data_IF_168288861415
#
_entry.id   IF_168288861415
#
_cell.length_a   1.000
_cell.length_b   1.000
_cell.length_c   1.000
_cell.angle_alpha   90.00
_cell.angle_beta   90.00
_cell.angle_gamma   90.00
#
_symmetry.space_group_name_H-M   'P 1'
#
loop_
_entity.id
_entity.type
_entity.pdbx_description
1 polymer ?
#
# COMPACT_ATOMS: atom_id res chain seq x y z
N UNK A 1 6.06 19.36 1.02
CA UNK A 1 5.61 18.31 1.89
C UNK A 1 7.12 18.41 2.09
N UNK A 2 6.87 19.48 4.11
CA UNK A 2 8.14 18.90 4.76
C UNK A 2 7.90 17.67 5.96
N UNK A 3 8.96 17.61 6.43
CA UNK A 3 9.05 16.70 7.71
C UNK A 3 7.69 16.77 9.00
N UNK A 4 7.68 18.39 9.10
CA UNK A 4 6.37 18.59 10.18
C UNK A 4 4.62 18.13 9.49
N UNK A 5 5.04 17.73 8.09
CA UNK A 5 3.38 17.15 7.46
C UNK A 5 3.52 15.77 7.74
N UNK A 6 4.57 15.11 7.98
CA UNK A 6 4.61 13.70 7.81
C UNK A 6 3.99 13.24 9.48
N UNK A 7 3.42 12.38 9.14
CA UNK A 7 2.35 11.67 10.43
C UNK A 7 3.60 10.65 10.75
N UNK A 8 3.73 11.13 12.53
CA UNK A 8 4.48 10.05 13.55
C UNK A 8 6.01 10.07 12.85
N UNK A 9 6.25 8.46 12.91
CA UNK A 9 8.27 8.70 12.34
C UNK A 9 9.73 8.61 12.79
N UNK A 10 9.34 9.66 14.12
CA UNK A 10 10.05 10.81 14.69
C UNK A 10 11.55 10.04 14.25
N UNK A 11 11.80 8.45 14.54
CA UNK A 11 12.76 8.05 14.48
C UNK A 11 13.40 8.14 13.68
N UNK A 12 12.71 7.84 12.13
CA UNK A 12 13.40 8.04 10.72
C UNK A 12 13.70 9.47 10.52
N UNK A 13 12.42 10.81 10.44
CA UNK A 13 12.94 11.92 10.63
C UNK A 13 14.23 12.43 11.00
N UNK A 14 14.39 11.97 12.34
CA UNK A 14 15.97 12.45 13.20
C UNK A 14 16.62 11.84 12.41
N UNK A 15 16.92 10.45 12.25
CA UNK A 15 17.67 9.87 11.64
C UNK A 15 18.00 10.67 10.14
N UNK A 16 17.58 10.55 9.66
CA UNK A 16 17.41 11.00 7.89
C UNK A 16 18.12 12.71 7.89
N UNK A 17 17.24 13.60 9.36
CA UNK A 17 17.85 15.34 9.08
C UNK A 17 19.42 15.12 9.71
N UNK A 18 19.65 14.25 10.73
CA UNK A 18 21.18 13.86 11.03
C UNK A 18 21.86 13.08 10.13
N UNK A 19 22.10 12.45 9.50
CA UNK A 19 22.28 12.11 8.35
C UNK A 19 22.70 13.31 7.32
N UNK A 20 21.56 14.09 6.90
CA UNK A 20 22.12 14.87 6.08
C UNK A 20 22.41 16.26 6.51
N UNK A 21 22.47 16.53 7.74
CA UNK A 21 23.25 17.80 8.34
C UNK A 21 24.66 17.06 8.32
N UNK A 22 25.22 16.41 8.37
CA UNK A 22 26.69 15.30 8.79
C UNK A 22 26.95 15.17 7.20
N UNK A 23 26.54 15.09 6.25
CA UNK A 23 26.91 15.22 4.72
C UNK A 23 26.90 13.70 4.53
N UNK A 24 26.77 12.83 5.24
CA UNK A 24 26.40 11.36 5.27
C UNK A 24 25.42 10.93 4.57
N UNK A 25 24.92 10.84 3.76
CA UNK A 25 23.84 10.66 2.45
C UNK A 25 24.50 9.34 1.86
N UNK A 26 23.56 8.34 2.21
CA UNK A 26 23.82 7.24 1.31
C UNK A 26 23.07 7.24 -0.06
N UNK A 27 24.19 7.03 -1.17
CA UNK A 27 23.38 6.77 -2.19
C UNK A 27 21.95 6.38 -2.89
N UNK A 28 21.81 5.24 -1.98
CA UNK A 28 20.91 4.41 -2.28
C UNK A 28 19.98 3.82 -0.94
N UNK A 29 18.61 4.15 -0.30
CA UNK A 29 18.21 4.11 0.25
C UNK A 29 16.78 2.80 0.08
N UNK A 30 16.58 1.80 0.63
CA UNK A 30 15.46 1.09 0.49
C UNK A 30 14.20 1.76 1.86
N UNK A 31 13.32 2.43 1.71
CA UNK A 31 12.31 2.12 2.37
C UNK A 31 11.52 1.35 2.53
N UNK A 32 11.19 0.66 3.83
CA UNK A 32 10.64 -0.47 4.00
C UNK A 32 9.50 -0.62 4.79
N UNK A 33 8.06 -0.46 4.68
CA UNK A 33 6.71 -0.55 5.90
C UNK A 33 4.94 -0.67 5.04
N UNK A 34 4.62 -0.90 6.01
CA UNK A 34 3.33 -1.18 5.54
C UNK A 34 2.75 -0.29 4.85
N UNK A 35 1.56 -0.62 3.94
CA UNK A 35 0.81 0.46 3.64
C UNK A 35 -0.20 1.69 4.49
N UNK A 36 0.15 2.74 3.92
CA UNK A 36 -0.53 3.90 4.38
C UNK A 36 0.41 4.59 6.19
N UNK A 37 1.96 3.77 6.29
CA UNK A 37 3.16 3.96 7.14
C UNK A 37 3.87 5.24 6.97
N UNK A 38 3.30 6.27 5.92
CA UNK A 38 4.01 7.04 5.25
C UNK A 38 5.53 6.67 4.88
N UNK A 39 5.71 5.98 4.22
CA UNK A 39 6.97 5.74 3.66
C UNK A 39 7.04 6.42 2.11
N UNK A 40 6.13 6.98 1.36
CA UNK A 40 5.75 7.77 0.45
C UNK A 40 6.15 8.92 0.55
N UNK A 41 5.35 9.82 1.10
CA UNK A 41 5.72 10.94 2.07
C UNK A 41 6.29 11.71 2.76
N UNK A 42 7.55 10.20 3.26
CA UNK A 42 8.71 10.81 3.93
C UNK A 42 9.70 11.01 2.86
N UNK A 43 9.50 10.02 2.07
CA UNK A 43 10.82 10.09 0.98
C UNK A 43 10.61 11.39 -0.17
N UNK A 44 9.46 11.93 -0.45
CA UNK A 44 8.94 13.25 -0.56
C UNK A 44 9.74 14.66 0.04
N UNK A 45 9.54 14.30 1.63
CA UNK A 45 10.00 15.39 2.28
C UNK A 45 11.59 15.52 2.62
N UNK A 46 12.00 14.32 2.42
CA UNK A 46 13.76 14.01 2.34
C UNK A 46 14.00 14.23 1.29
N UNK A 47 13.70 14.20 -0.07
CA UNK A 47 13.98 14.92 -1.26
C UNK A 47 14.13 16.25 -1.50
N UNK A 48 13.12 16.93 -0.52
CA UNK A 48 12.93 18.08 -0.46
C UNK A 48 13.94 19.02 0.93
N UNK A 49 13.91 18.51 1.69
CA UNK A 49 15.32 18.55 2.54
C UNK A 49 16.71 18.38 1.81
N UNK A 50 16.99 17.55 1.53
CA UNK A 50 18.54 17.27 0.60
C UNK A 50 18.43 18.08 -0.68
N UNK A 51 17.08 18.97 -1.12
CA UNK A 51 17.51 19.51 -2.46
C UNK A 51 17.01 21.16 -2.09
N UNK A 52 16.26 21.32 -0.92
CA UNK A 52 16.10 22.63 -0.78
C UNK A 52 16.79 23.36 0.51
N UNK A 53 17.59 22.17 1.02
CA UNK A 53 18.39 22.64 2.01
C UNK A 53 19.23 23.78 1.56
N UNK A 54 20.07 24.66 1.34
CA UNK A 54 21.49 25.37 1.22
C UNK A 54 22.55 25.30 2.00
N UNK A 55 22.92 23.96 1.86
CA UNK A 55 23.76 24.18 2.81
C UNK A 55 25.61 25.04 2.44
N UNK A 56 25.47 25.73 1.56
CA UNK A 56 26.77 26.61 0.87
C UNK A 56 26.19 27.93 1.12
N UNK A 57 24.95 27.99 1.50
CA UNK A 57 24.42 29.30 1.45
C UNK A 57 24.46 30.74 2.60
N UNK A 58 25.98 31.55 2.52
CA UNK A 58 25.90 32.45 3.57
C UNK A 58 24.51 33.07 4.38
N UNK A 59 23.32 33.00 3.99
CA UNK A 59 22.21 33.17 4.15
C UNK A 59 21.03 31.79 4.64
N UNK A 60 20.87 31.83 5.51
CA UNK A 60 20.23 30.33 5.91
C UNK A 60 18.08 30.92 6.03
N UNK A 61 18.10 31.46 4.55
CA UNK A 61 16.63 31.48 4.46
C UNK A 61 16.66 30.03 3.29
N UNK A 62 15.42 29.45 4.02
CA UNK A 62 14.88 28.02 3.22
C UNK A 62 14.28 28.76 1.81
N UNK A 63 14.89 28.06 0.41
CA UNK A 63 14.72 28.88 -0.87
C UNK A 63 13.04 28.38 -0.88
N UNK A 64 12.29 29.65 -1.05
CA UNK A 64 11.44 29.63 -0.91
C UNK A 64 10.76 28.96 -2.21
N UNK A 65 11.92 29.45 -3.64
CA UNK A 65 11.21 29.11 -4.66
C UNK A 65 11.25 27.38 -4.99
N UNK A 66 11.89 27.26 -4.16
CA UNK A 66 12.48 25.47 -4.44
C UNK A 66 11.14 24.93 -3.45
N UNK A 67 10.89 25.18 -2.54
CA UNK A 67 9.67 24.86 -1.72
C UNK A 67 8.35 24.86 -2.76
N UNK A 68 8.44 26.11 -3.49
CA UNK A 68 6.87 26.13 -4.06
C UNK A 68 7.31 25.27 -5.17
N UNK A 69 8.38 24.71 -5.97
CA UNK A 69 8.22 23.89 -6.49
C UNK A 69 8.14 22.82 -6.41
N UNK A 70 8.28 22.10 -4.87
CA UNK A 70 8.41 20.42 -4.49
C UNK A 70 7.22 20.98 -3.53
N UNK A 71 6.22 21.68 -3.75
CA UNK A 71 4.63 22.15 -3.43
C UNK A 71 3.56 21.33 -4.51
N UNK A 72 4.04 21.90 -5.54
CA UNK A 72 3.79 20.84 -7.16
C UNK A 72 4.25 20.21 -7.35
N UNK A 73 4.74 19.27 -6.82
CA UNK A 73 5.82 18.51 -7.52
C UNK A 73 6.39 18.46 -9.22
N UNK A 74 7.25 19.50 -8.80
CA UNK A 74 7.82 20.09 -10.45
C UNK A 74 9.33 20.15 -9.84
N UNK A 75 9.90 19.94 -9.21
CA UNK A 75 11.51 20.38 -8.93
C UNK A 75 11.98 19.48 -10.10
N UNK A 76 12.68 20.28 -10.99
CA UNK A 76 13.50 19.51 -11.84
C UNK A 76 14.43 18.26 -11.70
N UNK A 77 14.93 18.57 -10.43
CA UNK A 77 15.81 17.46 -9.64
C UNK A 77 15.22 16.25 -9.09
N UNK A 78 13.81 16.38 -8.91
CA UNK A 78 13.17 15.18 -7.94
C UNK A 78 12.52 14.38 -9.20
N UNK A 79 12.91 13.36 -9.02
CA UNK A 79 12.29 12.23 -10.29
C UNK A 79 11.52 11.08 -9.50
N UNK A 80 10.34 10.62 -10.10
CA UNK A 80 9.44 9.69 -9.74
C UNK A 80 9.91 8.31 -10.22
N UNK A 81 9.52 7.35 -10.49
CA UNK A 81 9.37 5.89 -10.82
C UNK A 81 8.10 5.84 -10.34
N UNK A 82 7.35 4.81 -11.04
CA UNK A 82 6.14 3.96 -10.18
C UNK A 82 5.78 3.17 -11.46
N UNK A 83 4.55 2.14 -10.74
CA UNK A 83 4.37 0.90 -11.96
C UNK A 83 3.16 1.67 -12.66
N UNK A 84 3.15 1.51 -14.02
CA UNK A 84 2.37 1.69 -14.92
C UNK A 84 1.87 0.65 -15.69
N UNK A 85 0.54 0.90 -16.20
CA UNK A 85 -0.31 -0.28 -17.22
C UNK A 85 -0.43 0.50 -18.25
N UNK A 86 -0.81 -0.67 -19.10
CA UNK A 86 -1.95 0.11 -20.27
C UNK A 86 -2.78 0.56 -19.92
N UNK A 87 -3.51 2.27 -20.50
CA UNK A 87 -4.59 2.69 -20.68
C UNK A 87 -5.39 2.49 -21.92
N UNK A 88 -6.05 2.87 -22.04
CA UNK A 88 -7.03 3.31 -23.56
C UNK A 88 -6.32 4.61 -24.08
N UNK A 89 -5.75 5.75 -23.43
CA UNK A 89 -4.79 6.40 -23.98
C UNK A 89 -3.38 6.26 -24.40
N UNK A 90 -2.81 5.60 -23.43
CA UNK A 90 -1.73 4.68 -23.71
C UNK A 90 -1.34 3.23 -23.87
N UNK A 91 -1.64 2.61 -24.84
CA UNK A 91 -1.74 1.50 -25.47
C UNK A 91 -0.93 0.68 -24.91
N UNK A 92 0.91 0.86 -25.26
CA UNK A 92 1.88 0.85 -26.14
C UNK A 92 3.01 1.04 -24.53
N UNK A 93 3.51 0.46 -23.72
CA UNK A 93 5.09 0.08 -23.20
C UNK A 93 4.97 1.98 -22.34
N UNK A 94 3.20 1.40 -21.79
CA UNK A 94 3.59 2.71 -20.95
C UNK A 94 4.79 2.90 -19.49
N UNK A 95 5.12 4.25 -19.51
CA UNK A 95 5.98 4.60 -18.89
C UNK A 95 5.42 5.40 -17.40
N UNK A 96 6.05 5.74 -16.76
CA UNK A 96 6.20 6.50 -15.41
C UNK A 96 6.01 8.04 -15.89
N UNK A 97 6.54 8.63 -17.06
CA UNK A 97 6.58 10.01 -17.77
C UNK A 97 5.06 10.00 -17.88
N UNK A 98 4.69 8.84 -18.49
CA UNK A 98 3.29 9.61 -19.73
C UNK A 98 1.86 9.22 -18.67
N UNK A 99 2.57 9.34 -17.39
CA UNK A 99 1.24 9.65 -16.17
C UNK A 99 1.86 10.53 -14.98
N UNK A 100 2.72 11.44 -15.38
CA UNK A 100 3.09 12.09 -14.87
C UNK A 100 2.09 13.78 -14.11
N UNK A 101 1.06 13.58 -14.79
CA UNK A 101 0.11 14.57 -14.36
C UNK A 101 -1.12 13.63 -13.45
N UNK A 102 -1.58 12.82 -13.68
CA UNK A 102 -2.23 11.87 -12.98
C UNK A 102 -1.01 11.90 -11.57
N UNK A 103 0.09 11.61 -12.03
CA UNK A 103 0.67 10.92 -10.19
C UNK A 103 0.89 12.41 -9.69
N UNK A 104 1.07 13.41 -9.98
CA UNK A 104 0.94 14.48 -9.33
C UNK A 104 -0.48 15.02 -8.60
N UNK A 105 -1.21 14.53 -9.55
CA UNK A 105 -2.61 14.36 -9.03
C UNK A 105 -3.13 13.30 -7.68
N UNK A 106 -2.54 12.27 -7.67
CA UNK A 106 -2.67 11.22 -6.93
C UNK A 106 -1.51 11.45 -5.49
N UNK A 107 -0.60 11.84 -5.75
CA UNK A 107 0.05 12.46 -4.89
C UNK A 107 -0.57 14.17 -3.83
N UNK A 108 -1.22 14.34 -4.54
CA UNK A 108 -1.92 15.81 -3.63
C UNK A 108 -3.01 15.83 -3.43
N UNK A 109 -3.93 14.55 -3.60
CA UNK A 109 -4.60 13.90 -3.15
C UNK A 109 -4.78 13.10 -1.64
N UNK A 110 -3.94 12.29 -2.08
CA UNK A 110 -3.48 10.94 -1.17
C UNK A 110 -2.11 10.64 -1.43
N UNK A 111 -0.94 11.45 -0.77
CA UNK A 111 0.61 11.11 -0.38
C UNK A 111 0.42 9.30 0.23
N UNK A 112 -0.36 9.03 1.02
CA UNK A 112 -0.57 7.97 1.89
C UNK A 112 -1.33 7.01 0.61
N UNK A 113 -1.17 7.17 -0.54
CA UNK A 113 -2.55 5.90 -0.79
C UNK A 113 -1.86 4.61 -1.27
N UNK A 114 -2.56 4.34 -1.60
CA UNK A 114 -2.07 2.75 -1.80
C UNK A 114 -2.11 2.30 -3.48
N UNK A 115 -1.34 1.42 -3.79
CA UNK A 115 -1.07 0.89 -5.53
C UNK A 115 -2.69 0.71 -6.10
N UNK A 116 -3.40 0.01 -4.94
CA UNK A 116 -4.90 0.47 -6.03
C UNK A 116 -5.59 1.50 -5.81
N UNK A 117 -5.32 2.72 -5.12
CA UNK A 117 -5.84 3.77 -4.96
C UNK A 117 -5.29 4.46 -6.48
N UNK A 118 -3.60 4.06 -6.76
CA UNK A 118 -3.43 4.72 -7.97
C UNK A 118 -3.77 4.07 -9.46
N UNK A 119 -4.10 2.63 -9.21
CA UNK A 119 -4.75 1.73 -10.27
C UNK A 119 -6.00 2.48 -10.56
N UNK A 120 -7.18 2.48 -9.30
CA UNK A 120 -8.33 3.08 -9.49
C UNK A 120 -8.34 5.05 -10.41
N UNK A 121 -7.43 5.70 -9.79
CA UNK A 121 -7.25 6.68 -10.72
C UNK A 121 -6.69 6.62 -12.06
N UNK A 122 -5.86 5.56 -12.08
CA UNK A 122 -5.99 5.25 -14.14
C UNK A 122 -7.01 4.16 -14.18
N UNK A 123 -8.08 4.61 -13.68
CA UNK A 123 -9.53 3.66 -14.45
C UNK A 123 -9.33 2.53 -14.81
N UNK A 124 -8.17 1.43 -14.34
CA UNK A 124 -7.53 -0.10 -14.19
C UNK A 124 -8.36 -0.35 -13.32
N UNK A 125 -9.09 -1.81 -13.83
CA UNK A 125 -9.71 -2.64 -12.76
C UNK A 125 -8.45 -3.56 -12.42
N UNK A 126 -7.73 -4.32 -13.56
CA UNK A 126 -7.84 -5.86 -13.55
C UNK A 126 -6.49 -6.05 -14.23
N UNK A 127 -5.72 -4.78 -14.42
CA UNK A 127 -3.92 -5.27 -14.52
C UNK A 127 -2.93 -5.07 -13.72
N UNK A 128 -2.25 -5.69 -13.68
CA UNK A 128 -1.00 -5.44 -13.08
C UNK A 128 0.12 -4.24 -13.72
N UNK A 129 0.37 -3.36 -12.66
CA UNK A 129 1.31 -2.52 -13.22
C UNK A 129 3.26 -2.83 -13.26
N UNK A 130 3.58 -2.51 -14.05
CA UNK A 130 5.07 -2.74 -13.70
C UNK A 130 5.84 -1.87 -14.06
N UNK A 131 7.12 -1.55 -13.51
CA UNK A 131 8.30 -0.46 -13.70
C UNK A 131 9.13 -1.63 -14.50
N UNK A 132 8.88 -1.42 -16.22
CA UNK A 132 9.37 -1.97 -16.91
C UNK A 132 11.12 -1.23 -17.18
N UNK A 133 11.99 -1.75 -18.18
CA UNK A 133 13.37 -1.32 -18.85
C UNK A 133 13.22 0.03 -18.82
N UNK A 134 12.13 0.61 -20.01
CA UNK A 134 12.27 1.73 -20.68
C UNK A 134 11.95 3.29 -19.64
N UNK A 135 11.35 2.88 -18.77
CA UNK A 135 11.70 3.86 -17.16
C UNK A 135 13.14 3.49 -16.68
N UNK A 136 13.52 2.93 -16.42
CA UNK A 136 14.92 2.74 -15.79
C UNK A 136 16.14 3.39 -17.35
N UNK A 137 15.93 3.46 -18.68
CA UNK A 137 16.44 4.22 -19.81
C UNK A 137 16.23 5.53 -19.32
N UNK A 138 14.74 6.53 -18.68
CA UNK A 138 14.55 7.53 -18.77
C UNK A 138 15.26 7.87 -17.66
N UNK A 139 15.67 7.25 -16.69
CA UNK A 139 15.97 7.24 -15.37
C UNK A 139 17.81 8.07 -15.82
N UNK A 140 18.27 7.09 -16.91
CA UNK A 140 19.87 7.14 -17.08
C UNK A 140 20.07 8.50 -17.67
N UNK A 141 18.77 8.69 -18.67
CA UNK A 141 18.50 10.54 -19.17
C UNK A 141 18.75 11.47 -18.49
N UNK A 142 17.73 11.05 -17.68
CA UNK A 142 17.81 12.73 -16.33
C UNK A 142 18.46 12.32 -15.53
N UNK A 143 19.24 12.00 -14.99
CA UNK A 143 20.10 11.53 -14.44
C UNK A 143 22.01 11.86 -15.00
N UNK A 144 21.61 11.85 -16.17
CA UNK A 144 23.17 12.53 -17.03
C UNK A 144 22.75 13.63 -17.33
N UNK A 145 21.77 14.41 -16.42
CA UNK A 145 22.04 16.20 -16.78
C UNK A 145 22.54 16.75 -15.55
N UNK A 146 23.17 18.19 -15.59
CA UNK A 146 23.54 18.65 -14.74
C UNK A 146 22.35 18.58 -13.68
N UNK A 147 22.54 19.03 -12.51
CA UNK A 147 21.72 19.33 -11.11
C UNK A 147 21.58 20.82 -11.59
N UNK A 148 19.68 21.20 -11.49
CA UNK A 148 19.48 22.58 -11.96
C UNK A 148 20.14 23.73 -11.26
N UNK A 149 19.98 23.11 -9.59
CA UNK A 149 20.65 23.97 -8.77
C UNK A 149 21.88 23.80 -7.97
N UNK A 150 22.65 22.87 -8.95
CA UNK A 150 23.98 22.92 -8.21
C UNK A 150 24.20 21.97 -6.75
N UNK A 151 22.74 21.22 -6.45
CA UNK A 151 22.78 20.12 -5.49
C UNK A 151 22.42 18.99 -5.63
N UNK A 152 22.00 18.37 -4.68
CA UNK A 152 21.39 16.97 -4.78
C UNK A 152 20.39 16.29 -6.14
N UNK A 153 20.12 15.26 -6.63
CA UNK A 153 18.98 14.74 -7.43
C UNK A 153 18.79 13.39 -7.12
N UNK A 154 17.04 13.64 -7.05
CA UNK A 154 16.69 12.81 -5.93
C UNK A 154 15.33 12.08 -7.21
N UNK A 155 15.73 10.29 -6.70
CA UNK A 155 15.31 9.76 -7.67
C UNK A 155 14.12 8.25 -6.82
N UNK A 156 12.80 8.20 -6.70
CA UNK A 156 11.97 8.13 -5.73
C UNK A 156 11.27 7.32 -7.16
N UNK A 157 11.77 5.95 -6.64
CA UNK A 157 11.27 4.40 -7.34
C UNK A 157 10.13 3.74 -6.09
N UNK A 158 9.25 4.27 -6.30
CA UNK A 158 7.50 3.87 -5.39
C UNK A 158 7.09 2.61 -5.95
N UNK A 159 6.80 1.45 -5.23
CA UNK A 159 6.43 -0.17 -5.40
C UNK A 159 7.75 -0.78 -5.83
N UNK A 160 8.91 -0.57 -5.68
CA UNK A 160 10.26 -1.07 -6.59
C UNK A 160 10.10 -2.33 -6.15
N UNK A 161 9.50 -3.30 -5.65
CA UNK A 161 8.78 -4.83 -5.78
C UNK A 161 8.37 -5.48 -6.96
N UNK A 162 7.90 -3.97 -7.80
CA UNK A 162 7.21 -4.07 -9.33
C UNK A 162 8.24 -3.89 -10.66
N UNK A 163 9.50 -3.69 -9.80
CA UNK A 163 10.31 -3.95 -10.82
C UNK A 163 10.60 -5.27 -11.68
N UNK A 164 10.62 -5.17 -13.05
CA UNK A 164 11.12 -6.37 -14.17
C UNK A 164 12.25 -6.75 -14.30
N UNK A 165 12.42 -7.77 -14.36
CA UNK A 165 13.81 -8.32 -14.18
C UNK A 165 14.77 -7.52 -15.19
N UNK A 166 14.62 -6.90 -16.23
CA UNK A 166 15.19 -6.54 -16.95
C UNK A 166 15.74 -4.76 -16.62
N UNK A 167 14.84 -3.96 -15.77
CA UNK A 167 14.99 -2.55 -14.84
C UNK A 167 15.60 -2.83 -14.14
N UNK A 168 14.99 -3.94 -13.37
CA UNK A 168 16.28 -4.19 -12.03
C UNK A 168 17.75 -4.40 -12.37
N UNK A 169 17.54 -5.46 -13.17
CA UNK A 169 19.50 -5.39 -13.74
C UNK A 169 19.83 -3.84 -14.19
N UNK A 170 19.40 -3.36 -14.47
CA UNK A 170 19.88 -2.04 -15.41
C UNK A 170 20.22 -0.76 -14.38
N UNK A 171 18.95 -0.94 -13.27
CA UNK A 171 19.25 -0.04 -11.49
C UNK A 171 20.27 -0.70 -11.00
N UNK A 172 20.99 -1.96 -10.99
CA UNK A 172 21.85 -2.24 -10.36
C UNK A 172 23.13 -1.51 -10.87
N UNK A 173 23.29 -1.49 -11.79
CA UNK A 173 24.53 -0.40 -12.60
C UNK A 173 24.65 1.03 -12.26
N UNK A 174 23.46 1.24 -11.75
CA UNK A 174 23.19 3.02 -11.62
C UNK A 174 23.54 2.89 -9.94
N UNK A 175 23.07 1.75 -9.29
CA UNK A 175 23.47 1.91 -7.32
C UNK A 175 25.17 1.50 -7.12
N UNK A 176 25.52 0.78 -8.57
CA UNK A 176 27.30 0.49 -8.24
C UNK A 176 27.80 1.40 -8.95
N UNK A 177 27.22 2.29 -9.63
CA UNK A 177 28.39 3.84 -10.29
C UNK A 177 27.45 4.79 -10.03
N UNK A 178 27.33 5.33 -9.06
CA UNK A 178 25.68 6.17 -8.71
C UNK A 178 26.68 7.86 -8.99
N UNK A 179 25.94 8.55 -10.30
CA UNK A 179 26.60 9.86 -10.87
C UNK A 179 26.53 10.64 -9.37
N UNK A 180 27.84 11.93 -9.53
CA UNK A 180 27.89 12.77 -8.09
C UNK A 180 26.31 13.41 -7.92
N UNK A 181 26.63 13.48 -6.17
CA UNK A 181 25.29 14.11 -5.81
C UNK A 181 23.77 13.24 -5.96
N UNK A 182 24.03 11.86 -6.32
CA UNK A 182 22.57 11.37 -6.78
C UNK A 182 22.51 10.60 -5.58
N UNK A 183 20.83 10.34 -5.33
CA UNK A 183 20.22 9.70 -4.23
C UNK A 183 19.00 8.98 -4.42
N UNK A 184 18.99 7.81 -4.21
CA UNK A 184 18.00 6.90 -4.87
C UNK A 184 17.68 6.25 -3.63
N UNK A 185 16.12 6.82 -4.02
CA UNK A 185 14.95 6.17 -2.52
C UNK A 185 13.74 4.97 -2.76
N UNK A 186 14.39 4.23 -2.81
CA UNK A 186 13.35 2.60 -3.11
C UNK A 186 12.34 2.15 -1.84
N UNK A 187 11.00 2.39 -2.34
CA UNK A 187 9.91 2.00 -1.64
C UNK A 187 8.94 0.61 -1.62
N UNK A 188 9.47 0.08 -1.06
CA UNK A 188 8.44 -1.24 -0.70
C UNK A 188 7.75 -1.70 0.65
N UNK A 189 6.91 -2.38 0.38
CA UNK A 189 5.89 -2.98 1.56
C UNK A 189 6.88 -3.95 2.24
N UNK A 190 7.46 -4.87 1.28
CA UNK A 190 8.18 -6.23 2.27
C UNK A 190 9.76 -6.36 1.66
N UNK A 191 10.50 -5.95 2.34
CA UNK A 191 11.96 -6.36 1.26
C UNK A 191 12.32 -7.58 1.31
N UNK A 192 11.71 -8.33 1.21
CA UNK A 192 11.85 -9.91 0.45
C UNK A 192 11.23 -9.78 -0.70
N UNK A 193 10.73 -9.28 -1.39
CA UNK A 193 9.92 -8.96 -3.08
C UNK A 193 11.41 -8.28 -3.21
N UNK A 194 11.88 -7.38 -3.27
CA UNK A 194 13.25 -6.67 -3.86
C UNK A 194 14.36 -7.94 -4.01
N UNK A 195 15.09 -7.91 -5.34
CA UNK A 195 16.14 -8.67 -5.50
C UNK A 195 17.32 -8.18 -4.52
N UNK A 196 17.66 -9.75 -4.14
CA UNK A 196 19.23 -9.18 -3.13
C UNK A 196 20.15 -8.53 -3.56
N UNK A 197 20.12 -8.16 -4.46
CA UNK A 197 21.28 -8.22 -5.28
C UNK A 197 20.99 -6.22 -5.15
N UNK A 198 20.12 -6.25 -5.02
CA UNK A 198 19.69 -4.36 -5.00
C UNK A 198 20.00 -4.55 -3.45
N UNK A 199 19.03 -5.29 -2.78
CA UNK A 199 18.72 -4.86 -1.49
C UNK A 199 20.15 -4.55 -0.65
N UNK A 200 21.30 -5.22 -0.90
CA UNK A 200 22.62 -5.21 -0.32
C UNK A 200 23.39 -3.85 -0.52
N UNK A 201 22.85 -3.38 -1.80
CA UNK A 201 23.25 -2.05 -2.10
C UNK A 201 22.73 -0.80 -1.68
N UNK A 202 21.77 -1.03 -0.82
CA UNK A 202 21.11 0.04 -0.48
C UNK A 202 20.60 -0.25 1.41
N UNK A 203 21.06 1.15 1.89
CA UNK A 203 20.27 1.43 3.55
C UNK A 203 18.88 1.16 3.46
N UNK A 204 18.93 0.08 4.32
CA UNK A 204 17.61 -0.44 4.56
C UNK A 204 17.03 0.46 5.63
N UNK A 205 15.70 1.16 5.64
CA UNK A 205 15.01 1.86 6.74
C UNK A 205 13.81 1.54 6.75
N UNK A 206 13.47 0.70 7.92
CA UNK A 206 12.32 -0.06 8.52
C UNK A 206 11.32 1.09 8.96
N UNK A 207 9.83 1.38 8.69
CA UNK A 207 8.78 2.10 9.05
C UNK A 207 7.92 1.08 9.49
N UNK A 208 7.63 1.56 10.87
CA UNK A 208 6.28 1.02 11.37
C UNK A 208 5.07 1.49 11.33
N UNK A 209 3.57 0.78 11.24
CA UNK A 209 2.37 1.41 11.28
C UNK A 209 2.57 2.10 11.93
N UNK A 210 1.46 3.64 11.75
CA UNK A 210 1.29 4.92 12.99
C UNK A 210 0.80 4.14 14.13
N UNK A 211 1.00 4.94 14.98
CA UNK A 211 0.20 4.55 16.77
C UNK A 211 -1.54 5.24 16.11
N UNK A 212 -1.89 4.44 16.99
CA UNK A 212 -3.80 4.72 16.79
C UNK A 212 -3.91 6.49 17.28
N UNK A 213 -2.74 6.54 18.37
CA UNK A 213 -2.91 8.16 18.97
C UNK A 213 -2.74 9.25 17.63
N UNK A 214 -1.33 8.88 16.46
CA UNK A 214 -1.08 9.46 15.69
C UNK A 214 -1.96 9.53 14.58
N UNK A 215 -2.76 8.59 14.47
CA UNK A 215 -3.76 8.48 13.54
C UNK A 215 -4.99 8.99 13.92
N UNK A 216 -5.36 9.19 14.68
CA UNK A 216 -6.61 9.95 15.63
C UNK A 216 -6.86 11.34 15.86
N UNK A 217 -5.43 12.16 16.11
CA UNK A 217 -5.09 13.44 15.93
C UNK A 217 -4.85 14.15 14.58
N UNK A 218 -4.13 12.79 13.82
CA UNK A 218 -4.66 13.28 12.00
C UNK A 218 -6.09 13.57 11.81
N UNK A 219 -6.51 12.54 11.81
CA UNK A 219 -8.04 12.69 11.63
C UNK A 219 -8.81 14.19 12.36
N UNK A 220 -8.14 14.03 13.44
CA UNK A 220 -8.88 15.25 14.13
C UNK A 220 -8.80 16.44 13.46
N UNK A 221 -6.83 16.81 12.99
CA UNK A 221 -7.11 18.12 13.06
C UNK A 221 -6.69 18.19 11.04
N UNK A 222 -6.86 17.35 10.67
CA UNK A 222 -6.94 17.55 9.27
C UNK A 222 -8.48 16.92 8.31
N UNK A 223 -8.77 15.86 9.10
CA UNK A 223 -10.05 15.94 8.52
C UNK A 223 -11.30 16.09 9.48
N UNK A 224 -11.18 17.30 10.51
CA UNK A 224 -12.08 17.61 11.38
C UNK A 224 -13.11 16.63 11.92
N UNK A 225 -12.69 15.08 12.06
CA UNK A 225 -13.55 14.38 12.78
C UNK A 225 -13.55 14.62 14.96
N UNK A 226 -14.91 13.90 14.96
CA UNK A 226 -14.85 14.10 16.19
C UNK A 226 -14.35 13.35 17.00
N UNK A 227 -13.14 13.56 18.29
CA UNK A 227 -12.30 12.50 18.58
C UNK A 227 -12.69 11.47 19.10
N UNK A 228 -13.97 11.07 19.29
CA UNK A 228 -14.59 9.87 20.21
C UNK A 228 -14.68 8.90 18.56
N UNK A 229 -15.10 9.39 17.42
CA UNK A 229 -14.84 8.48 16.21
C UNK A 229 -13.35 8.56 15.64
N UNK A 230 -12.73 9.59 15.58
CA UNK A 230 -11.58 9.68 15.28
C UNK A 230 -10.56 8.20 15.93
N UNK A 231 -10.62 8.44 17.38
CA UNK A 231 -10.19 7.18 17.92
C UNK A 231 -11.04 5.69 17.61
N UNK A 232 -11.91 5.53 17.11
CA UNK A 232 -12.54 4.10 16.84
C UNK A 232 -12.06 3.74 15.22
N UNK A 233 -12.16 5.27 14.49
CA UNK A 233 -11.43 5.09 12.81
C UNK A 233 -10.20 4.58 13.10
N UNK A 234 -8.94 5.06 13.94
CA UNK A 234 -8.04 5.05 14.38
C UNK A 234 -7.44 3.52 14.39
N UNK A 235 -8.27 3.33 15.54
CA UNK A 235 -8.27 1.42 15.97
C UNK A 235 -8.59 0.39 14.89
N UNK A 236 -9.37 0.46 14.06
CA UNK A 236 -9.57 -0.11 13.19
C UNK A 236 -8.75 0.07 11.52
N UNK A 237 -7.94 1.43 11.90
CA UNK A 237 -6.89 1.47 10.74
C UNK A 237 -6.20 0.05 11.10
N UNK A 238 -5.32 -0.12 12.16
CA UNK A 238 -4.55 -0.66 12.27
C UNK A 238 -2.78 -0.37 12.02
N UNK A 239 -2.56 0.94 12.25
CA UNK A 239 -1.88 1.73 11.77
C UNK A 239 -1.46 2.61 10.35
N UNK A 240 -2.54 1.90 9.62
CA UNK A 240 -2.82 2.26 7.88
C UNK A 240 -3.74 3.43 8.00
N UNK A 241 -3.13 4.80 8.12
CA UNK A 241 -3.64 6.21 7.79
C UNK A 241 -4.61 6.37 6.69
N UNK A 242 -4.14 5.62 5.28
CA UNK A 242 -4.60 5.56 4.05
C UNK A 242 -6.12 4.41 4.46
N UNK A 243 -5.92 3.56 5.02
CA UNK A 243 -7.36 2.65 5.54
C UNK A 243 -8.10 4.10 6.16
N UNK A 244 -7.82 4.62 7.71
CA UNK A 244 -8.22 5.56 8.02
C UNK A 244 -8.94 6.25 7.28
N UNK A 245 -8.50 7.06 6.32
CA UNK A 245 -9.35 8.07 5.33
C UNK A 245 -10.38 7.25 4.57
N UNK A 246 -10.18 6.19 3.97
CA UNK A 246 -11.43 5.31 3.70
C UNK A 246 -12.55 4.70 4.15
N UNK A 247 -12.19 4.57 5.60
CA UNK A 247 -13.21 4.61 6.87
C UNK A 247 -14.04 5.93 6.96
N UNK A 248 -13.40 7.21 6.79
CA UNK A 248 -14.27 8.38 6.93
C UNK A 248 -15.21 8.42 5.76
N UNK A 249 -15.06 8.07 5.02
CA UNK A 249 -16.42 7.66 3.71
C UNK A 249 -16.93 6.47 3.57
N UNK A 250 -17.88 6.81 3.81
CA UNK A 250 -18.85 5.35 3.71
C UNK A 250 -18.63 5.31 2.32
N UNK A 251 -17.69 4.16 2.05
CA UNK A 251 -17.83 3.89 0.81
C UNK A 251 -18.57 2.52 0.15
N UNK A 252 -19.21 2.61 -0.80
CA UNK A 252 -20.21 1.35 -1.09
C UNK A 252 -19.61 0.17 -1.11
N UNK A 253 -17.77 -0.14 -1.16
CA UNK A 253 -17.23 -0.96 -1.37
C UNK A 253 -17.15 -1.90 0.07
N UNK A 254 -17.20 -1.19 1.09
CA UNK A 254 -16.98 -1.85 2.60
C UNK A 254 -18.62 -3.06 2.59
N UNK A 255 -19.20 -1.69 2.42
CA UNK A 255 -20.75 -2.62 2.37
C UNK A 255 -20.84 -3.82 1.31
N UNK A 256 -20.07 -3.42 0.10
CA UNK A 256 -20.34 -4.85 -0.97
C UNK A 256 -19.77 -6.33 -0.14
N UNK A 257 -18.45 -6.02 0.33
CA UNK A 257 -17.79 -6.48 1.36
C UNK A 257 -18.15 -7.51 2.57
N UNK A 258 -19.08 -6.67 3.19
CA UNK A 258 -19.77 -7.47 4.17
C UNK A 258 -21.07 -8.19 3.86
N UNK A 259 -21.47 -8.01 2.93
CA UNK A 259 -22.65 -8.53 2.38
C UNK A 259 -21.71 -9.91 1.17
N UNK A 260 -20.82 -9.95 0.38
CA UNK A 260 -20.08 -11.18 0.14
C UNK A 260 -19.65 -11.72 1.06
N UNK A 261 -18.92 -11.19 2.17
CA UNK A 261 -18.61 -12.49 3.09
C UNK A 261 -19.77 -13.18 3.90
N UNK A 262 -21.09 -12.05 4.47
CA UNK A 262 -22.07 -13.15 4.68
C UNK A 262 -22.67 -13.99 4.00
N UNK A 263 -23.11 -13.45 2.91
CA UNK A 263 -23.54 -14.95 1.92
C UNK A 263 -22.30 -15.73 1.67
N UNK A 264 -21.36 -15.69 1.99
CA UNK A 264 -20.57 -16.63 1.65
C UNK A 264 -20.36 -17.59 2.52
N UNK A 265 -20.00 -16.86 4.14
CA UNK A 265 -20.18 -17.93 5.36
C UNK A 265 -21.42 -18.62 5.47
N UNK A 266 -22.25 -17.68 4.97
CA UNK A 266 -24.18 -18.66 4.99
C UNK A 266 -24.44 -19.94 4.04
N UNK A 267 -23.88 -19.56 3.10
CA UNK A 267 -23.72 -20.62 2.29
C UNK A 267 -22.71 -22.03 2.45
N UNK A 268 -21.29 -21.70 2.84
CA UNK A 268 -20.30 -22.86 3.19
C UNK A 268 -21.16 -23.53 4.41
N UNK A 269 -21.75 -22.68 5.64
CA UNK A 269 -22.38 -22.98 6.75
C UNK A 269 -23.23 -24.48 5.92
N UNK A 270 -24.18 -23.78 5.24
CA UNK A 270 -25.54 -24.82 4.93
C UNK A 270 -24.92 -25.84 3.62
N UNK A 271 -23.53 -25.33 2.83
CA UNK A 271 -23.25 -26.89 1.63
C UNK A 271 -22.56 -28.41 2.77
N UNK A 272 -23.05 -28.23 3.85
CA UNK A 272 -22.73 -29.56 4.65
C UNK A 272 -23.70 -30.35 4.39
N UNK A 273 -23.99 -31.51 3.55
CA UNK A 273 -24.99 -32.24 3.25
C UNK A 273 -25.97 -31.19 2.61
N UNK A 274 -25.66 -30.63 1.71
CA UNK A 274 -26.82 -29.81 0.97
C UNK A 274 -26.46 -29.13 -0.23
N UNK A 275 -26.52 -30.30 -1.48
CA UNK A 275 -26.23 -30.14 -2.97
C UNK A 275 -26.71 -28.35 -3.43
N UNK A 276 -27.78 -28.30 -2.99
CA UNK A 276 -28.10 -26.92 -3.72
C UNK A 276 -27.32 -25.75 -3.14
N UNK A 277 -26.48 -25.60 -1.78
CA UNK A 277 -25.61 -24.96 -1.36
C UNK A 277 -24.71 -24.35 -1.43
N UNK A 278 -24.06 -25.87 -2.42
CA UNK A 278 -22.66 -25.48 -3.21
C UNK A 278 -22.54 -25.44 -4.21
N UNK A 279 -24.23 -25.08 -4.94
CA UNK A 279 -24.13 -24.62 -6.26
C UNK A 279 -24.13 -23.06 -5.92
N UNK A 280 -24.93 -22.31 -4.76
CA UNK A 280 -24.57 -21.34 -4.60
C UNK A 280 -23.15 -20.49 -4.18
N UNK A 281 -22.33 -21.61 -3.27
CA UNK A 281 -20.91 -21.30 -3.61
C UNK A 281 -20.18 -21.10 -4.89
N UNK A 282 -20.52 -22.03 -5.83
CA UNK A 282 -19.99 -21.93 -7.17
C UNK A 282 -20.68 -20.34 -7.73
N UNK A 283 -21.31 -20.50 -7.69
CA UNK A 283 -22.18 -18.79 -7.56
C UNK A 283 -21.50 -17.47 -7.71
N UNK A 284 -21.07 -17.64 -6.26
CA UNK A 284 -20.58 -16.36 -5.41
C UNK A 284 -19.00 -16.84 -5.55
N UNK A 285 -18.32 -17.29 -5.54
CA UNK A 285 -17.21 -17.77 -6.28
C UNK A 285 -17.16 -17.05 -8.47
N UNK A 286 -17.89 -17.17 -8.64
CA UNK A 286 -18.39 -16.37 -10.35
C UNK A 286 -18.30 -15.06 -10.21
N UNK A 287 -19.22 -14.77 -9.04
CA UNK A 287 -19.51 -13.16 -8.86
C UNK A 287 -18.08 -12.47 -8.47
N UNK A 288 -17.83 -13.05 -7.43
CA UNK A 288 -16.03 -12.62 -6.82
C UNK A 288 -15.55 -12.46 -8.06
N UNK A 289 -14.73 -14.02 -8.87
CA UNK A 289 -13.72 -13.93 -9.86
C UNK A 289 -14.28 -12.90 -10.84
N UNK A 290 -15.49 -12.24 -11.03
CA UNK A 290 -15.16 -11.29 -12.08
C UNK A 290 -14.98 -9.89 -11.77
N UNK A 291 -14.94 -10.00 -10.20
CA UNK A 291 -14.00 -8.17 -9.76
C UNK A 291 -12.41 -8.57 -10.16
N UNK A 292 -12.07 -7.11 -10.62
CA UNK A 292 -10.54 -6.89 -10.44
C UNK A 292 -9.26 -7.49 -9.55
N UNK A 293 -8.53 -7.96 -9.90
CA UNK A 293 -7.45 -8.75 -8.79
C UNK A 293 -7.36 -7.96 -7.72
N UNK A 294 -6.83 -6.49 -7.50
CA UNK A 294 -6.91 -6.11 -6.33
C UNK A 294 -8.31 -6.00 -5.83
N UNK A 295 -9.38 -5.73 -5.75
CA UNK A 295 -10.76 -5.84 -5.57
C UNK A 295 -10.81 -6.96 -4.77
N UNK A 296 -10.27 -8.37 -5.52
CA UNK A 296 -10.44 -10.02 -5.03
C UNK A 296 -9.57 -9.82 -4.00
N UNK A 297 -7.95 -9.21 -3.78
CA UNK A 297 -7.54 -9.53 -2.62
C UNK A 297 -7.73 -8.46 -1.52
N UNK A 298 -8.62 -7.59 -1.56
CA UNK A 298 -8.87 -6.13 -0.58
C UNK A 298 -10.03 -7.01 -0.43
N UNK A 299 -10.82 -7.70 -0.86
CA UNK A 299 -11.69 -8.30 -0.01
C UNK A 299 -11.62 -9.89 0.70
N UNK A 300 -10.55 -10.69 -0.03
CA UNK A 300 -9.99 -11.87 0.91
C UNK A 300 -9.02 -11.08 2.32
N UNK A 301 -8.54 -10.02 2.28
CA UNK A 301 -8.41 -9.18 3.72
C UNK A 301 -8.98 -8.83 3.95
N UNK A 302 -10.00 -8.56 4.00
CA UNK A 302 -11.35 -8.31 4.79
C UNK A 302 -11.80 -9.34 5.41
N UNK A 303 -11.75 -10.49 4.61
CA UNK A 303 -12.45 -11.56 5.26
C UNK A 303 -11.06 -12.49 6.36
N UNK A 304 -10.19 -12.25 6.10
CA UNK A 304 -9.03 -12.58 7.64
C UNK A 304 -9.63 -11.31 8.16
N UNK A 305 -9.63 -10.14 8.44
CA UNK A 305 -10.19 -9.88 9.57
C UNK A 305 -11.35 -9.87 10.06
N UNK A 306 -12.19 -10.25 9.12
CA UNK A 306 -13.67 -10.52 9.94
C UNK A 306 -13.43 -12.02 10.40
N UNK A 307 -12.67 -12.99 10.40
CA UNK A 307 -12.63 -14.19 10.83
C UNK A 307 -11.83 -13.84 12.22
N UNK A 308 -10.60 -12.89 12.07
CA UNK A 308 -9.95 -12.50 13.49
C UNK A 308 -10.82 -11.97 14.45
N UNK A 309 -12.02 -10.42 13.90
CA UNK A 309 -13.13 -10.21 14.40
C UNK A 309 -13.94 -11.35 15.57
N UNK A 310 -14.16 -12.32 14.83
CA UNK A 310 -15.17 -13.77 15.29
C UNK A 310 -14.08 -14.50 16.40
N UNK A 311 -13.07 -14.67 16.16
CA UNK A 311 -11.96 -15.78 16.75
C UNK A 311 -11.67 -14.71 18.61
N UNK A 312 -11.76 -12.94 18.21
CA UNK A 312 -11.46 -12.44 19.39
C UNK A 312 -12.92 -12.06 19.91
N UNK A 313 -14.06 -12.01 19.57
CA UNK A 313 -15.23 -12.23 20.23
C UNK A 313 -15.75 -14.01 20.87
N UNK A 314 -15.11 -14.70 20.21
CA UNK A 314 -15.15 -16.10 21.05
C UNK A 314 -14.60 -16.49 22.04
N UNK A 315 -13.10 -15.48 22.49
CA UNK A 315 -12.43 -15.28 23.18
C UNK A 315 -12.64 -14.68 24.25
N UNK A 316 -14.17 -14.69 24.51
CA UNK A 316 -14.55 -13.16 24.98
C UNK A 316 -13.75 -11.76 25.51
N UNK A 317 -12.92 -11.34 24.25
CA UNK A 317 -12.11 -10.14 24.31
C UNK A 317 -13.19 -8.81 23.51
N UNK A 318 -14.22 -8.52 23.63
CA UNK A 318 -15.04 -7.49 23.23
C UNK A 318 -14.20 -6.42 22.77
N UNK A 319 -13.56 -5.15 24.05
CA UNK A 319 -12.59 -4.80 23.69
C UNK A 319 -11.65 -4.37 22.80
N UNK A 320 -11.18 -5.29 22.18
CA UNK A 320 -10.48 -5.60 20.47
C UNK A 320 -11.07 -6.45 19.64
N UNK A 321 -12.42 -5.84 19.51
CA UNK A 321 -13.71 -6.31 18.69
C UNK A 321 -13.61 -4.81 17.95
N UNK A 322 -13.53 -4.16 17.09
CA UNK A 322 -14.15 -3.14 16.34
C UNK A 322 -14.95 -3.01 14.70
N UNK A 323 -14.78 -4.12 14.44
CA UNK A 323 -15.91 -4.40 13.23
C UNK A 323 -17.46 -4.65 13.24
N UNK A 324 -18.44 -4.17 13.37
CA UNK A 324 -19.65 -4.66 13.76
C UNK A 324 -20.58 -4.72 12.05
N UNK A 325 -20.81 -6.19 11.18
CA UNK A 325 -21.27 -5.92 10.33
C UNK A 325 -22.40 -5.37 10.24
N UNK A 326 -22.96 -4.50 9.35
CA UNK A 326 -24.41 -4.07 9.36
C UNK A 326 -25.18 -4.73 8.51
N UNK A 327 -25.07 -5.95 7.68
CA UNK A 327 -25.87 -6.56 6.75
C UNK A 327 -27.06 -7.33 7.70
N UNK A 328 -27.80 -7.33 7.48
CA UNK A 328 -29.21 -7.55 7.92
C UNK A 328 -29.57 -9.07 8.53
N UNK A 329 -30.07 -9.16 9.09
CA UNK A 329 -29.87 -10.74 10.17
C UNK A 329 -28.42 -11.12 10.12
N UNK A 330 -27.40 -10.56 10.07
CA UNK A 330 -26.36 -11.13 10.63
C UNK A 330 -25.51 -10.60 11.67
N UNK A 331 -25.13 -11.49 12.79
CA UNK A 331 -24.79 -11.21 14.16
C UNK A 331 -23.48 -11.57 14.21
N UNK A 332 -21.76 -10.91 14.54
CA UNK A 332 -21.15 -11.36 14.33
C UNK A 332 -20.46 -12.90 15.79
N UNK A 333 -21.38 -12.11 16.96
CA UNK A 333 -21.86 -12.93 17.75
C UNK A 333 -21.93 -14.36 17.94
N UNK A 334 -23.38 -14.62 17.40
CA UNK A 334 -23.56 -15.77 16.46
C UNK A 334 -22.85 -16.06 15.72
N UNK A 335 -21.37 -15.60 14.87
CA UNK A 335 -20.80 -16.74 14.11
C UNK A 335 -19.49 -16.80 14.83
N UNK A 336 -19.33 -16.20 15.68
CA UNK A 336 -18.00 -16.09 16.51
C UNK A 336 -17.80 -17.47 17.05
N UNK A 337 -18.67 -18.43 17.48
CA UNK A 337 -18.58 -19.77 17.82
C UNK A 337 -18.02 -20.86 17.04
N UNK A 338 -18.12 -20.55 15.85
CA UNK A 338 -17.90 -21.53 14.67
C UNK A 338 -16.04 -21.42 14.45
N UNK A 339 -15.18 -19.95 14.59
CA UNK A 339 -14.20 -19.40 14.55
C UNK A 339 -13.27 -19.83 15.99
N UNK A 340 -12.32 -20.83 15.94
CA UNK A 340 -11.89 -21.36 17.42
C UNK A 340 -10.09 -21.47 16.93
N UNK A 341 -9.71 -22.03 17.64
CA UNK A 341 -8.52 -21.99 17.78
C UNK A 341 -7.88 -23.49 17.03
N UNK A 342 -8.67 -24.19 16.63
CA UNK A 342 -8.83 -25.41 16.16
C UNK A 342 -8.45 -25.02 14.25
N UNK A 343 -9.07 -24.62 14.09
CA UNK A 343 -9.90 -24.10 12.50
C UNK A 343 -9.09 -22.63 12.08
N UNK A 344 -8.56 -21.91 12.59
CA UNK A 344 -8.62 -20.19 12.68
C UNK A 344 -7.17 -20.14 11.39
N UNK A 345 -5.86 -20.84 12.32
CA UNK A 345 -4.65 -21.33 11.72
C UNK A 345 -4.85 -21.93 9.69
N UNK A 346 -5.76 -22.51 10.04
CA UNK A 346 -5.85 -23.34 8.56
C UNK A 346 -7.09 -22.18 7.75
N UNK A 347 -7.81 -21.53 8.29
CA UNK A 347 -8.56 -20.36 7.28
C UNK A 347 -7.73 -19.36 7.02
N UNK A 348 -6.61 -18.85 8.19
CA UNK A 348 -5.88 -18.01 7.41
C UNK A 348 -4.83 -18.48 6.40
N UNK A 349 -4.29 -19.61 6.33
CA UNK A 349 -3.55 -20.14 5.75
C UNK A 349 -4.05 -20.36 4.32
N UNK A 350 -5.38 -21.01 3.83
CA UNK A 350 -5.84 -20.90 2.50
C UNK A 350 -6.30 -20.01 2.22
N UNK A 351 -6.85 -18.62 3.14
CA UNK A 351 -7.05 -17.20 2.71
C UNK A 351 -5.70 -16.78 1.46
N UNK A 352 -4.75 -16.45 2.75
CA UNK A 352 -3.47 -16.62 2.49
C UNK A 352 -2.88 -16.96 0.97
N UNK A 353 -3.01 -18.32 0.87
CA UNK A 353 -2.62 -19.31 -0.09
C UNK A 353 -3.28 -18.69 -1.72
N UNK A 354 -4.70 -18.55 -1.44
CA UNK A 354 -5.85 -17.97 -2.62
C UNK A 354 -5.03 -16.38 -3.01
N UNK A 355 -4.86 -15.43 -2.00
CA UNK A 355 -4.20 -14.51 -2.54
C UNK A 355 -3.11 -14.56 -3.02
N UNK A 356 -1.94 -15.23 -2.81
CA UNK A 356 -0.82 -15.67 -3.30
C UNK A 356 -0.81 -16.08 -4.93
N UNK A 357 -2.02 -17.05 -5.21
CA UNK A 357 -2.25 -17.94 -6.48
C UNK A 357 -2.96 -16.64 -7.54
N UNK A 358 -4.33 -15.96 -7.14
CA UNK A 358 -4.91 -14.39 -7.59
C UNK A 358 -3.55 -13.69 -7.99
N UNK A 359 -2.83 -13.39 -7.48
CA UNK A 359 -1.65 -12.81 -7.73
C UNK A 359 -0.26 -12.79 -8.94
N UNK A 360 -0.36 -14.54 -9.05
CA UNK A 360 0.08 -15.09 -9.56
C UNK A 360 -0.29 -15.18 -11.14
N UNK A 361 -2.01 -14.51 -11.10
CA UNK A 361 -2.80 -14.82 -12.58
C UNK A 361 -3.16 -16.29 -12.44
N UNK A 362 -3.39 -16.90 -11.06
CA UNK A 362 -4.24 -17.65 -11.10
C UNK A 362 -5.48 -17.78 -11.44
N UNK A 363 -6.39 -18.60 -12.11
CA UNK A 363 -7.88 -18.70 -12.20
C UNK A 363 -8.53 -18.27 -10.99
N UNK A 364 -9.08 -17.06 -10.68
CA UNK A 364 -9.76 -16.90 -9.66
C UNK A 364 -10.96 -17.48 -9.64
N UNK A 365 -11.98 -17.91 -10.52
CA UNK A 365 -13.13 -18.70 -10.21
C UNK A 365 -12.78 -20.50 -9.66
N UNK A 366 -11.63 -20.88 -10.11
CA UNK A 366 -11.18 -22.07 -9.73
C UNK A 366 -10.19 -22.08 -8.21
N UNK A 367 -9.56 -20.67 -7.91
CA UNK A 367 -9.12 -20.57 -6.43
C UNK A 367 -10.59 -20.44 -5.63
N UNK A 368 -11.22 -19.58 -6.11
CA UNK A 368 -12.76 -18.73 -4.71
C UNK A 368 -13.19 -20.68 -4.37
N UNK A 369 -13.35 -20.71 -5.64
CA UNK A 369 -13.92 -22.44 -5.38
C UNK A 369 -13.64 -23.48 -4.67
N UNK A 370 -12.43 -23.55 -4.88
CA UNK A 370 -12.03 -24.69 -4.03
C UNK A 370 -11.40 -23.85 -2.17
N UNK A 371 -11.41 -22.84 -1.91
CA UNK A 371 -11.31 -22.02 -0.71
C UNK A 371 -12.61 -21.95 0.02
N UNK A 372 -13.85 -22.01 -0.95
CA UNK A 372 -15.11 -22.02 -0.23
C UNK A 372 -15.45 -23.58 0.03
N UNK A 373 -14.95 -24.60 -0.41
CA UNK A 373 -15.08 -26.08 -0.40
C UNK A 373 -14.42 -26.46 0.99
N UNK A 374 -13.28 -25.71 1.09
CA UNK A 374 -12.51 -26.05 1.86
C UNK A 374 -12.99 -25.19 3.31
N UNK A 375 -13.38 -24.14 3.20
CA UNK A 375 -14.25 -23.24 4.38
C UNK A 375 -15.36 -24.26 4.87
N UNK A 376 -16.12 -24.58 3.90
CA UNK A 376 -16.83 -25.50 4.70
C UNK A 376 -16.65 -26.65 5.53
N UNK A 377 -15.74 -27.28 5.27
CA UNK A 377 -14.85 -28.55 6.30
C UNK A 377 -14.69 -27.47 7.80
N UNK A 378 -14.07 -26.15 7.22
CA UNK A 378 -13.19 -25.64 8.43
C UNK A 378 -14.19 -24.94 9.13
N UNK A 379 -15.14 -24.33 8.99
CA UNK A 379 -16.12 -24.30 9.88
C UNK A 379 -17.09 -25.17 10.71
N UNK A 380 -16.87 -26.64 10.39
CA UNK A 380 -17.64 -27.27 10.87
C UNK A 380 -16.31 -28.46 11.74
N UNK A 381 -15.19 -27.92 11.70
CA UNK A 381 -13.89 -28.72 12.96
C UNK A 381 -14.11 -28.19 13.73
N UNK A 382 -14.46 -28.91 14.85
CA UNK A 382 -14.84 -29.13 16.24
C UNK A 382 -13.08 -29.27 16.89
#
# INVERSE_FOLDING_TARGET
MQFSEILGQEHIKSHLTKSADLGRIPHAQLFVGPEGSGTLPMAIAYAQYLICSNQNAENSGSNESCNIKFHKISHPDLHFIYPTVSTEDVKTKPKSIDFITEWCQFLELNSYGSLFDWYQMLGVKNKQGEIRVDDAQEILKSLALKSYEGGYKVMIIWMADKLDIAASNKLLKLLEEPTDKTVFILISENQEDIIQTIRSRCQVLHFNGLSETVIAEALVSKESTESKEALKIAHQAQGNYNKALQLLQPDSESVFFEKWFVDWVRAAFRAKGNAAAIQDLIQWSEQIAGLGRETQKKFLHFCIDMFRQALLLNYQTPSLVYMQPQVEKFKLENFAPFVNGNNINDIFKELSEAMYHIERNGNAKIILTDLSIKLTRLIHKK
#
